data_IF_483001453458
#
_entry.id   IF_483001453458
#
_cell.length_a   1.000
_cell.length_b   1.000
_cell.length_c   1.000
_cell.angle_alpha   90.00
_cell.angle_beta   90.00
_cell.angle_gamma   90.00
#
_symmetry.space_group_name_H-M   'P 1'
#
loop_
_entity.id
_entity.type
_entity.pdbx_description
1 polymer ?
#
# COMPACT_ATOMS: atom_id res chain seq x y z
N UNK A 1 8.22 4.92 -5.70
CA UNK A 1 7.08 4.97 -5.07
C UNK A 1 6.97 4.83 -3.86
N UNK A 2 6.97 5.40 -3.12
CA UNK A 2 6.53 4.79 -1.83
C UNK A 2 5.42 4.07 -1.39
N UNK A 3 5.26 2.78 -1.14
CA UNK A 3 4.51 1.72 -1.64
C UNK A 3 4.33 1.84 0.98
N UNK A 4 3.03 2.19 0.94
CA UNK A 4 2.33 2.03 2.01
C UNK A 4 2.81 0.41 2.63
N UNK A 5 3.67 0.51 4.06
CA UNK A 5 3.34 -0.27 4.91
C UNK A 5 1.87 -0.98 5.19
N UNK A 6 1.57 -2.07 4.74
CA UNK A 6 0.11 -2.69 4.84
C UNK A 6 0.22 -3.63 6.30
N UNK A 7 -0.81 -2.96 7.03
CA UNK A 7 -1.20 -3.33 8.96
C UNK A 7 -1.45 -4.70 8.67
N UNK A 8 -1.67 -5.21 9.83
CA UNK A 8 -1.80 -6.70 10.14
C UNK A 8 -3.69 -6.34 9.64
N UNK A 9 -3.93 -5.68 10.19
CA UNK A 9 -5.13 -5.20 10.45
C UNK A 9 -5.86 -4.53 8.47
N UNK A 10 -5.47 -4.37 7.92
CA UNK A 10 -6.00 -3.92 6.73
C UNK A 10 -6.51 -5.29 6.01
N UNK A 11 -7.42 -4.88 5.11
CA UNK A 11 -8.03 -5.94 4.14
C UNK A 11 -6.59 -6.30 3.54
N UNK A 12 -7.13 -8.18 3.38
CA UNK A 12 -6.07 -8.77 2.47
C UNK A 12 -5.85 -8.50 1.25
N UNK A 13 -6.49 -7.81 0.97
CA UNK A 13 -6.84 -7.29 -0.82
C UNK A 13 -5.83 -6.37 -0.91
N UNK A 14 -6.11 -5.37 -0.14
CA UNK A 14 -5.14 -4.34 0.05
C UNK A 14 -3.37 -5.06 0.61
N UNK A 15 -3.01 -5.86 1.72
CA UNK A 15 -2.00 -6.23 1.90
C UNK A 15 -1.59 -6.69 0.61
N UNK A 16 -1.91 -7.58 -0.09
CA UNK A 16 -1.63 -8.17 -0.98
C UNK A 16 -1.05 -7.53 -2.65
N UNK A 17 -2.13 -6.72 -2.90
CA UNK A 17 -1.75 -5.91 -3.51
C UNK A 17 -0.64 -4.76 -3.23
N UNK A 18 -0.26 -4.27 -2.42
CA UNK A 18 0.72 -3.92 -1.84
C UNK A 18 2.03 -5.02 -1.91
N UNK A 19 1.84 -6.18 -1.81
CA UNK A 19 2.97 -7.27 -1.74
C UNK A 19 3.36 -7.93 -3.08
N UNK A 20 2.57 -7.81 -4.29
CA UNK A 20 2.71 -7.79 -5.56
C UNK A 20 3.21 -6.98 -5.93
N UNK A 21 2.91 -5.51 -5.95
CA UNK A 21 3.31 -4.21 -6.43
C UNK A 21 4.92 -4.33 -5.62
N UNK A 22 5.04 -4.66 -4.56
CA UNK A 22 6.96 -4.38 -4.24
C UNK A 22 7.65 -5.43 -4.68
N UNK A 23 7.42 -6.52 -5.14
CA UNK A 23 7.84 -7.50 -5.94
C UNK A 23 8.04 -6.97 -6.86
N UNK A 24 6.97 -6.62 -7.62
CA UNK A 24 7.10 -6.33 -8.89
C UNK A 24 8.02 -5.36 -9.58
N UNK A 25 8.03 -4.17 -8.58
CA UNK A 25 9.12 -3.12 -8.76
C UNK A 25 10.20 -3.62 -8.50
N UNK A 26 10.57 -4.40 -7.68
CA UNK A 26 12.42 -5.22 -7.62
C UNK A 26 12.50 -6.20 -8.85
N UNK A 27 11.42 -6.66 -9.34
CA UNK A 27 11.48 -8.00 -10.48
C UNK A 27 11.55 -8.96 -9.86
N UNK A 28 11.26 -8.95 -8.50
CA UNK A 28 11.20 -10.50 -7.86
C UNK A 28 10.39 -11.50 -8.20
N UNK A 29 9.91 -12.67 -8.26
CA UNK A 29 9.64 -13.74 -8.72
C UNK A 29 9.30 -13.95 -6.88
N UNK A 30 7.99 -14.70 -7.21
CA UNK A 30 7.32 -15.56 -5.95
C UNK A 30 6.62 -16.45 -5.94
N UNK A 31 6.34 -17.51 -5.36
CA UNK A 31 5.21 -17.97 -5.20
C UNK A 31 3.99 -18.19 -4.36
N UNK A 32 2.78 -18.57 -4.35
CA UNK A 32 1.76 -18.29 -3.54
C UNK A 32 2.26 -18.75 -1.77
N UNK A 33 2.99 -20.15 -2.03
CA UNK A 33 3.52 -20.41 -0.58
C UNK A 33 4.27 -19.73 0.02
N UNK A 34 5.20 -19.49 -0.90
CA UNK A 34 6.18 -18.27 -0.10
C UNK A 34 6.05 -17.29 0.20
N UNK A 35 4.76 -16.43 -0.66
CA UNK A 35 3.91 -15.66 -0.22
C UNK A 35 3.16 -15.40 1.60
N UNK A 36 2.88 -16.65 1.79
CA UNK A 36 1.74 -17.21 2.53
C UNK A 36 3.01 -17.27 3.49
N UNK A 37 3.44 -17.32 3.68
CA UNK A 37 5.04 -17.20 4.80
C UNK A 37 5.90 -16.03 5.31
N UNK A 38 5.39 -14.79 4.22
CA UNK A 38 5.93 -13.35 4.27
C UNK A 38 5.58 -12.94 5.53
N UNK A 39 6.17 -11.78 6.51
CA UNK A 39 5.67 -11.81 7.92
C UNK A 39 4.48 -10.45 7.29
N UNK A 40 4.39 -9.93 5.99
CA UNK A 40 3.91 -9.05 5.48
C UNK A 40 2.14 -9.39 5.29
N UNK A 41 2.25 -10.77 4.57
CA UNK A 41 1.05 -11.95 4.97
C UNK A 41 0.88 -13.10 5.50
N UNK A 42 1.27 -12.40 6.51
CA UNK A 42 1.08 -13.60 7.69
C UNK A 42 -0.41 -13.70 8.33
N UNK A 43 -0.62 -14.43 8.43
CA UNK A 43 -2.21 -14.89 8.72
C UNK A 43 -3.19 -14.94 7.72
N UNK A 44 -2.95 -14.35 6.53
CA UNK A 44 -3.83 -14.95 5.18
C UNK A 44 -3.06 -15.82 4.18
N UNK A 45 -4.12 -17.13 4.34
CA UNK A 45 -3.92 -18.35 3.61
C UNK A 45 -3.26 -18.45 2.15
N UNK A 46 -3.39 -19.41 1.72
CA UNK A 46 -2.14 -19.67 0.82
C UNK A 46 -3.61 -20.15 -0.74
N UNK A 47 -4.55 -20.22 -0.33
CA UNK A 47 -6.60 -19.76 -0.64
C UNK A 47 -6.26 -18.48 -0.90
N UNK A 48 -6.84 -17.78 -0.06
CA UNK A 48 -7.09 -16.20 0.20
C UNK A 48 -6.12 -15.55 -1.22
N UNK A 49 -4.48 -15.92 -0.80
CA UNK A 49 -3.83 -15.44 -1.31
C UNK A 49 -3.71 -15.64 -2.98
N UNK A 50 -4.34 -16.99 -3.67
CA UNK A 50 -4.71 -17.38 -4.76
C UNK A 50 -6.03 -16.55 -5.53
N UNK A 51 -6.77 -16.63 -4.87
CA UNK A 51 -8.12 -15.93 -5.24
C UNK A 51 -8.12 -14.83 -5.35
N UNK A 52 -7.12 -13.91 -4.48
CA UNK A 52 -7.23 -12.34 -4.71
C UNK A 52 -5.80 -12.08 -5.85
N UNK A 53 -4.81 -12.81 -6.32
CA UNK A 53 -4.28 -12.92 -6.90
C UNK A 53 -4.52 -12.64 -8.43
N UNK A 54 -5.63 -14.09 -8.40
CA UNK A 54 -6.67 -14.47 -9.53
C UNK A 54 -7.35 -12.94 -10.11
N UNK A 55 -7.89 -11.96 -9.37
CA UNK A 55 -8.41 -11.05 -9.75
C UNK A 55 -7.67 -9.48 -10.04
N UNK A 56 -6.70 -9.51 -9.48
CA UNK A 56 -5.76 -8.23 -9.10
C UNK A 56 -4.49 -8.23 -10.37
N UNK A 57 -4.10 -9.47 -10.51
CA UNK A 57 -2.89 -9.93 -11.53
C UNK A 57 -2.97 -9.84 -13.29
N UNK A 58 -1.95 -9.76 -13.58
CA UNK A 58 -1.58 -10.40 -15.08
C UNK A 58 -1.30 -11.42 -15.20
N UNK A 59 -1.33 -12.34 -16.08
CA UNK A 59 -1.08 -13.99 -15.97
C UNK A 59 0.61 -13.75 -15.88
N UNK A 60 0.69 -13.99 -14.85
CA UNK A 60 2.38 -14.21 -14.38
C UNK A 60 3.50 -14.78 -15.22
N UNK A 61 3.46 -15.50 -15.85
CA UNK A 61 4.32 -16.61 -16.77
C UNK A 61 3.85 -16.68 -18.14
N UNK A 62 2.78 -15.73 -18.72
CA UNK A 62 2.05 -15.71 -20.46
C UNK A 62 0.79 -16.82 -20.26
N UNK A 63 0.12 -16.86 -21.09
CA UNK A 63 -1.11 -17.74 -21.51
C UNK A 63 -0.88 -18.93 -20.72
N UNK A 64 -2.92 -19.04 -19.54
CA UNK A 64 -2.88 -19.66 -18.76
C UNK A 64 -2.45 -19.85 -17.69
N UNK A 65 -1.33 -19.58 -17.40
CA UNK A 65 -0.10 -18.76 -16.19
C UNK A 65 -0.75 -18.81 -14.93
N UNK A 66 -2.20 -18.15 -15.18
CA UNK A 66 -2.94 -17.73 -13.92
C UNK A 66 -3.29 -18.96 -13.78
N UNK A 67 -3.84 -19.42 -13.90
CA UNK A 67 -4.82 -20.86 -13.60
C UNK A 67 -4.23 -21.89 -12.82
N UNK A 68 -2.81 -22.22 -13.48
CA UNK A 68 -2.22 -23.28 -12.76
C UNK A 68 -0.96 -22.73 -11.68
N UNK A 69 -0.67 -21.15 -11.64
CA UNK A 69 0.11 -21.12 -10.71
C UNK A 69 -0.80 -20.43 -9.25
N UNK A 70 -2.24 -20.65 -9.59
CA UNK A 70 -3.19 -20.25 -8.64
C UNK A 70 -3.87 -21.54 -8.13
N UNK A 71 -3.73 -22.38 -8.53
CA UNK A 71 -4.88 -23.56 -8.35
C UNK A 71 -4.14 -24.40 -7.28
N UNK A 72 -4.46 -24.57 -6.52
CA UNK A 72 -4.52 -25.46 -5.32
C UNK A 72 -4.58 -26.61 -4.91
N UNK A 73 -3.59 -27.71 -5.38
CA UNK A 73 -4.00 -29.18 -5.55
C UNK A 73 -3.03 -30.32 -5.38
N UNK A 74 -3.17 -31.33 -5.37
CA UNK A 74 -2.02 -32.51 -5.31
C UNK A 74 -0.55 -32.00 -6.21
N UNK A 75 -1.35 -30.88 -6.73
CA UNK A 75 0.09 -31.05 -8.06
C UNK A 75 1.29 -29.77 -7.44
N UNK A 76 1.08 -29.49 -6.90
CA UNK A 76 1.61 -27.82 -5.77
C UNK A 76 2.11 -27.14 -7.09
N UNK A 77 1.53 -27.05 -8.37
CA UNK A 77 1.80 -25.64 -9.18
C UNK A 77 2.04 -24.42 -8.19
N UNK A 78 1.16 -24.06 -7.96
CA UNK A 78 1.05 -22.72 -6.66
C UNK A 78 2.07 -22.58 -6.20
N UNK A 79 3.29 -23.49 -5.84
CA UNK A 79 4.37 -22.98 -5.24
C UNK A 79 5.38 -22.96 -6.11
N UNK A 80 5.60 -22.58 -7.66
CA UNK A 80 6.17 -22.38 -8.44
C UNK A 80 6.05 -20.68 -8.57
N UNK A 81 7.43 -20.00 -8.67
CA UNK A 81 7.40 -18.39 -9.02
C UNK A 81 6.70 -18.16 -9.87
N UNK A 82 6.10 -16.95 -9.93
CA UNK A 82 5.60 -16.31 -10.74
C UNK A 82 6.40 -14.82 -10.99
N UNK A 83 6.10 -14.73 -12.35
CA UNK A 83 6.12 -12.76 -12.66
C UNK A 83 5.14 -12.45 -12.45
N UNK A 84 4.25 -12.10 -11.01
CA UNK A 84 3.22 -11.42 -10.48
C UNK A 84 2.98 -9.70 -11.20
N UNK A 85 2.40 -9.48 -11.52
CA UNK A 85 2.22 -7.79 -12.03
C UNK A 85 1.00 -7.80 -11.97
N UNK A 86 0.14 -6.50 -11.33
CA UNK A 86 -1.32 -5.90 -10.96
C UNK A 86 -1.88 -5.60 -12.60
N UNK A 87 -2.46 -6.11 -12.87
CA UNK A 87 -3.54 -5.86 -13.55
C UNK A 87 -3.89 -4.27 -13.55
N UNK A 88 -3.71 -3.29 -14.70
CA UNK A 88 -4.07 -2.09 -15.46
C UNK A 88 -5.11 -1.25 -13.80
N UNK A 89 -6.19 -1.44 -14.00
CA UNK A 89 -7.36 -1.36 -12.96
C UNK A 89 -6.99 -1.04 -11.95
N UNK A 90 -6.38 -2.25 -10.86
CA UNK A 90 -5.88 -2.52 -9.86
C UNK A 90 -4.54 -1.66 -9.12
N UNK A 91 -3.65 -1.40 -10.56
CA UNK A 91 -2.89 -0.69 -10.41
C UNK A 91 -3.05 0.93 -10.33
N UNK A 92 -3.92 1.22 -10.95
CA UNK A 92 -4.31 2.41 -10.75
C UNK A 92 -5.35 3.14 -9.82
N UNK A 93 -5.87 1.88 -9.11
CA UNK A 93 -6.69 2.23 -8.26
C UNK A 93 -6.06 2.25 -7.21
N UNK A 94 -5.33 1.42 -6.94
CA UNK A 94 -4.26 1.23 -5.63
C UNK A 94 -3.38 2.68 -5.88
N UNK A 95 -3.08 3.53 -6.86
CA UNK A 95 -2.10 4.36 -7.15
C UNK A 95 -3.02 5.39 -6.51
N UNK A 96 -4.30 5.93 -6.74
CA UNK A 96 -5.27 6.96 -6.49
C UNK A 96 -5.59 6.58 -4.78
N UNK A 97 -5.56 5.33 -4.18
CA UNK A 97 -5.75 5.06 -2.51
C UNK A 97 -4.34 5.59 -2.10
N UNK A 98 -2.96 5.67 -2.73
CA UNK A 98 -1.61 6.11 -1.98
C UNK A 98 -1.91 7.90 -2.37
N UNK A 99 -2.40 7.86 -3.45
CA UNK A 99 -2.80 9.47 -3.18
C UNK A 99 -3.54 10.53 -2.65
N UNK A 100 -4.75 9.59 -2.15
CA UNK A 100 -5.72 10.31 -1.23
C UNK A 100 -5.14 10.09 0.21
N UNK A 101 -4.49 8.90 0.45
CA UNK A 101 -3.86 8.86 1.86
C UNK A 101 -2.59 9.78 2.25
N UNK A 102 -2.18 10.41 1.32
CA UNK A 102 -1.18 11.29 1.35
C UNK A 102 -1.58 12.97 1.24
N UNK A 103 -2.55 12.90 0.42
CA UNK A 103 -3.19 13.75 0.94
C UNK A 103 -3.52 14.40 1.74
N UNK A 104 -4.61 13.65 2.42
CA UNK A 104 -5.05 13.63 3.75
C UNK A 104 -4.23 13.76 5.23
N UNK A 105 -2.77 13.27 5.13
CA UNK A 105 -1.74 13.01 5.91
C UNK A 105 -1.22 14.87 5.75
N UNK A 106 -1.08 15.13 4.26
CA UNK A 106 -0.43 16.63 3.99
C UNK A 106 -1.76 17.33 4.91
N UNK A 107 -3.25 17.39 4.65
CA UNK A 107 -4.18 18.06 4.75
C UNK A 107 -4.30 17.80 6.27
N UNK A 108 -4.19 16.94 6.90
CA UNK A 108 -3.62 17.26 8.45
C UNK A 108 -2.52 18.42 9.36
N UNK A 109 -1.52 17.86 8.60
CA UNK A 109 -0.56 18.24 8.73
C UNK A 109 -0.15 20.69 8.59
N UNK A 110 -0.99 20.74 7.07
CA UNK A 110 -1.24 21.70 6.61
C UNK A 110 -2.08 22.30 8.05
N UNK A 111 -3.37 21.90 8.26
CA UNK A 111 -4.08 22.08 9.17
C UNK A 111 -3.57 22.57 10.76
N UNK A 112 -2.73 21.64 11.03
CA UNK A 112 -1.91 22.11 12.17
C UNK A 112 -1.29 23.51 12.27
N UNK A 113 -0.35 23.18 10.93
CA UNK A 113 1.09 24.20 10.57
C UNK A 113 -0.18 25.88 10.64
N UNK A 114 -0.72 26.16 9.84
CA UNK A 114 -2.35 27.20 10.01
C UNK A 114 -2.27 27.62 11.34
N UNK A 115 -3.24 26.19 12.28
CA UNK A 115 -3.31 26.85 13.52
C UNK A 115 -1.76 27.32 14.51
N UNK A 116 -0.51 26.97 14.35
CA UNK A 116 0.35 27.43 14.70
C UNK A 116 0.98 28.56 14.58
N UNK A 117 1.34 28.96 12.86
CA UNK A 117 0.84 29.91 12.07
C UNK A 117 0.21 31.36 12.94
N UNK A 118 -1.02 30.69 12.77
CA UNK A 118 -2.08 31.76 13.41
C UNK A 118 -1.60 32.63 15.14
N UNK A 119 -1.23 31.27 15.98
CA UNK A 119 -0.75 31.47 17.05
C UNK A 119 0.28 32.13 17.32
N UNK A 120 1.62 32.11 16.58
CA UNK A 120 2.51 32.70 16.82
C UNK A 120 2.31 34.01 15.70
N UNK A 121 1.21 34.24 15.12
CA UNK A 121 1.10 35.86 14.73
C UNK A 121 0.33 36.42 15.26
N UNK A 122 -0.59 36.09 16.24
CA UNK A 122 -1.43 36.72 17.64
C UNK A 122 -0.34 37.28 18.68
N UNK A 123 0.75 35.96 18.80
CA UNK A 123 1.76 36.47 20.14
C UNK A 123 2.43 37.52 19.54
N UNK A 124 2.69 37.54 18.15
CA UNK A 124 3.75 38.93 17.67
C UNK A 124 3.20 40.13 17.82
N UNK A 125 1.56 40.19 17.82
CA UNK A 125 0.98 41.48 17.58
C UNK A 125 0.88 42.01 19.05
N UNK A 126 0.60 40.70 20.04
CA UNK A 126 0.09 41.00 21.39
C UNK A 126 2.01 41.74 22.31
N UNK A 127 2.83 41.11 22.12
CA UNK A 127 3.87 41.53 22.59
C UNK A 127 4.32 43.07 21.53
N UNK A 128 3.98 43.42 20.84
CA UNK A 128 3.78 44.72 20.08
C UNK A 128 3.42 45.73 20.80
N UNK A 129 1.97 45.27 20.71
CA UNK A 129 0.87 46.15 21.83
C UNK A 129 2.00 46.09 23.39
N UNK A 130 2.34 45.21 23.97
CA UNK A 130 2.83 45.22 25.33
C UNK A 130 3.82 46.45 25.44
N UNK A 131 5.05 46.35 24.64
CA UNK A 131 6.15 47.22 23.98
C UNK A 131 5.90 48.06 23.65
N UNK A 132 4.74 48.92 23.28
CA UNK A 132 4.32 50.18 22.83
C UNK A 132 3.40 51.05 24.14
N UNK A 133 2.86 50.49 24.91
CA UNK A 133 2.17 50.65 26.23
C UNK A 133 3.55 50.96 27.05
N UNK A 134 4.48 49.99 27.34
CA UNK A 134 5.34 50.59 28.33
C UNK A 134 6.42 51.75 28.13
N UNK A 135 6.11 51.79 27.20
CA UNK A 135 7.44 53.35 26.54
C UNK A 135 6.76 54.72 27.09
#
# INVERSE_FOLDING_TARGET
MQIPEAKKSDPDVLRVTAFVLRKSEKKEKFSICEAAKTQELNGVSDYRIAEIIKEICLQPNGPDSMESLTTIDNTYVHNNPGNWQLNTETYFNFLSYISTQNSEKSNKLATYSIWIASAALLGNILALSITFIGN
#
